data_IF_372585853784
#
_entry.id   IF_372585853784
#
_cell.length_a   1.000
_cell.length_b   1.000
_cell.length_c   1.000
_cell.angle_alpha   90.00
_cell.angle_beta   90.00
_cell.angle_gamma   90.00
#
_symmetry.space_group_name_H-M   'P 1'
#
loop_
_entity.id
_entity.type
_entity.pdbx_description
1 polymer ?
#
# COMPACT_ATOMS: atom_id res chain seq x y z
N UNK A 1 20.65 5.68 -11.34
CA UNK A 1 19.62 6.26 -11.90
C UNK A 1 19.30 5.14 -12.12
N UNK A 2 17.26 4.93 -12.36
CA UNK A 2 16.53 3.69 -12.26
C UNK A 2 15.30 4.49 -12.71
N UNK A 3 13.98 3.90 -13.81
CA UNK A 3 13.23 4.44 -14.18
C UNK A 3 11.86 4.41 -13.26
N UNK A 4 11.25 5.59 -13.29
CA UNK A 4 10.51 6.28 -12.45
C UNK A 4 9.19 5.08 -12.12
N UNK A 5 9.03 5.14 -10.43
CA UNK A 5 7.60 3.99 -10.41
C UNK A 5 6.70 4.65 -10.55
N UNK A 6 5.30 3.92 -11.16
CA UNK A 6 4.74 4.44 -11.16
C UNK A 6 3.44 3.78 -11.20
N UNK A 7 2.05 4.37 -11.18
CA UNK A 7 0.64 3.01 -10.87
C UNK A 7 0.63 2.01 -12.36
N UNK A 8 0.59 1.03 -12.34
CA UNK A 8 0.50 -0.02 -13.50
C UNK A 8 1.60 -0.72 -12.98
N UNK A 9 2.85 -0.53 -12.64
CA UNK A 9 3.81 -1.06 -12.19
C UNK A 9 3.82 -2.57 -11.17
N UNK A 10 4.53 -3.41 -11.58
CA UNK A 10 4.05 -4.49 -10.68
C UNK A 10 4.96 -4.59 -9.92
N UNK A 11 4.59 -4.95 -8.20
CA UNK A 11 5.43 -5.18 -7.31
C UNK A 11 5.40 -6.66 -7.41
N UNK A 12 6.77 -7.12 -7.60
CA UNK A 12 7.12 -8.67 -7.35
C UNK A 12 8.47 -9.24 -5.77
N UNK A 13 8.01 -9.79 -5.16
CA UNK A 13 8.56 -9.93 -4.16
C UNK A 13 8.50 -11.23 -3.15
N UNK A 14 9.31 -11.37 -1.60
CA UNK A 14 8.63 -12.40 -0.95
C UNK A 14 8.35 -11.59 0.28
N UNK A 15 7.27 -12.24 0.95
CA UNK A 15 6.90 -11.74 2.05
C UNK A 15 7.06 -12.90 3.16
N UNK A 16 7.55 -12.65 4.24
CA UNK A 16 7.76 -13.56 5.37
C UNK A 16 6.64 -13.51 6.11
N UNK A 17 6.29 -15.27 6.46
CA UNK A 17 4.70 -15.30 7.16
C UNK A 17 4.98 -16.62 8.18
N UNK A 18 4.71 -16.35 9.11
CA UNK A 18 4.90 -17.64 9.94
C UNK A 18 3.86 -18.63 9.57
N UNK A 19 4.13 -20.08 9.01
CA UNK A 19 3.21 -21.23 8.94
C UNK A 19 3.62 -22.03 10.01
N UNK A 20 2.18 -23.08 10.23
CA UNK A 20 2.63 -24.95 11.30
C UNK A 20 2.72 -25.50 10.18
N UNK A 21 4.20 -26.19 10.52
CA UNK A 21 3.76 -27.23 9.74
C UNK A 21 3.55 -28.48 10.51
N UNK A 22 2.55 -29.58 10.24
CA UNK A 22 3.31 -30.70 10.91
C UNK A 22 3.97 -31.66 10.67
N UNK A 23 4.92 -32.25 11.31
CA UNK A 23 4.33 -32.15 12.81
C UNK A 23 4.65 -31.41 14.06
N UNK A 24 5.45 -30.39 13.47
CA UNK A 24 5.79 -29.71 14.49
C UNK A 24 5.00 -28.45 14.72
N UNK A 25 4.84 -28.06 16.15
CA UNK A 25 3.44 -26.94 16.51
C UNK A 25 4.81 -26.16 16.33
N UNK A 26 5.58 -25.75 16.43
CA UNK A 26 6.27 -24.51 16.17
C UNK A 26 6.07 -23.88 14.83
N UNK A 27 6.04 -22.42 15.35
CA UNK A 27 6.12 -21.28 13.89
C UNK A 27 7.37 -21.13 13.29
N UNK A 28 7.40 -21.42 11.90
CA UNK A 28 8.20 -21.46 10.76
C UNK A 28 8.30 -20.11 10.15
N UNK A 29 9.00 -19.34 10.13
CA UNK A 29 8.92 -18.29 9.08
C UNK A 29 9.53 -18.74 7.52
N UNK A 30 8.29 -18.81 6.64
CA UNK A 30 7.96 -19.67 5.56
C UNK A 30 8.31 -18.25 4.75
N UNK A 31 8.96 -17.90 3.30
CA UNK A 31 8.81 -16.93 2.37
C UNK A 31 7.99 -17.66 1.82
N UNK A 32 6.65 -16.35 1.47
CA UNK A 32 5.61 -16.55 0.38
C UNK A 32 5.66 -15.50 -0.83
N UNK A 33 5.63 -15.92 -1.84
CA UNK A 33 5.07 -15.28 -2.97
C UNK A 33 4.79 -13.68 -2.98
N UNK A 34 5.22 -12.53 -3.03
CA UNK A 34 4.44 -11.30 -3.27
C UNK A 34 4.45 -10.53 -4.46
N UNK A 35 3.16 -10.45 -4.83
CA UNK A 35 2.74 -10.18 -5.96
C UNK A 35 1.47 -9.05 -6.39
N UNK A 36 2.03 -7.74 -6.33
CA UNK A 36 1.13 -6.83 -6.49
C UNK A 36 1.17 -5.69 -7.58
N UNK A 37 0.01 -5.03 -7.22
CA UNK A 37 0.35 -3.71 -8.13
C UNK A 37 0.65 -2.47 -7.77
N UNK A 38 1.04 -1.58 -8.09
CA UNK A 38 1.40 -0.27 -7.72
C UNK A 38 -0.06 0.70 -8.14
N UNK A 39 -0.55 0.71 -6.70
CA UNK A 39 -2.22 1.75 -6.54
C UNK A 39 -2.03 1.88 -5.84
N UNK A 40 -2.10 3.10 -5.56
CA UNK A 40 -3.09 3.55 -4.42
C UNK A 40 -3.84 4.92 -4.95
N UNK A 41 -5.40 4.53 -4.07
CA UNK A 41 -6.77 4.73 -4.56
C UNK A 41 -6.77 6.60 -3.93
N UNK A 42 -5.93 6.77 -3.13
CA UNK A 42 -5.88 8.42 -2.48
C UNK A 42 -5.44 8.87 -3.20
N UNK A 43 -4.41 8.76 -4.58
CA UNK A 43 -3.51 9.78 -5.85
C UNK A 43 -4.74 9.66 -6.64
N UNK A 44 -5.75 9.09 -6.58
CA UNK A 44 -6.92 9.53 -7.76
C UNK A 44 -8.11 10.72 -7.14
N UNK A 45 -8.08 10.67 -5.95
CA UNK A 45 -8.63 11.73 -5.44
C UNK A 45 -8.72 13.15 -6.28
N UNK A 46 -9.49 14.05 -6.38
CA UNK A 46 -9.18 15.19 -6.91
C UNK A 46 -9.39 16.00 -5.92
N UNK A 47 -8.15 17.24 -6.12
CA UNK A 47 -7.92 18.20 -5.51
C UNK A 47 -6.11 17.57 -4.54
N UNK A 48 -6.87 16.67 -4.08
CA UNK A 48 -5.82 16.06 -2.99
C UNK A 48 -5.20 15.02 -3.13
N UNK A 49 -5.66 13.87 -4.23
CA UNK A 49 -4.41 13.16 -5.08
C UNK A 49 -3.23 13.55 -6.04
N UNK A 50 -2.57 12.86 -6.83
CA UNK A 50 -1.18 13.48 -7.28
C UNK A 50 -2.20 13.60 -8.76
N UNK A 51 -1.40 15.27 -9.37
CA UNK A 51 -1.53 15.23 -10.88
C UNK A 51 0.04 14.90 -11.68
N UNK A 52 1.04 14.26 -10.91
CA UNK A 52 1.85 14.00 -12.01
C UNK A 52 1.68 12.70 -12.50
N UNK A 53 2.28 12.60 -13.96
CA UNK A 53 1.92 11.54 -14.58
C UNK A 53 3.31 10.99 -15.00
N UNK A 54 3.61 9.93 -14.90
CA UNK A 54 4.46 8.79 -15.88
C UNK A 54 4.05 8.22 -17.36
N UNK A 55 4.32 8.42 -18.30
CA UNK A 55 3.47 8.08 -19.33
C UNK A 55 2.32 7.73 -18.88
N UNK A 56 1.38 8.57 -19.19
CA UNK A 56 0.08 8.80 -18.63
C UNK A 56 -0.55 7.71 -17.59
N UNK A 57 0.62 7.30 -16.73
CA UNK A 57 -0.01 7.01 -15.26
C UNK A 57 0.16 7.44 -14.10
N UNK A 58 -0.09 7.51 -12.81
CA UNK A 58 -0.08 8.56 -12.11
C UNK A 58 1.60 7.91 -11.75
N UNK A 59 1.86 8.87 -10.69
CA UNK A 59 3.44 8.07 -10.46
C UNK A 59 3.69 7.86 -8.67
N UNK A 60 3.99 6.96 -8.68
CA UNK A 60 4.64 6.43 -7.47
C UNK A 60 5.95 7.07 -6.44
N UNK A 61 5.16 8.10 -5.27
CA UNK A 61 6.74 8.34 -4.49
C UNK A 61 6.67 7.72 -3.51
N UNK A 62 7.06 8.05 -2.34
CA UNK A 62 7.42 7.49 -1.15
C UNK A 62 6.20 7.50 -0.54
N UNK A 63 5.49 6.66 0.11
CA UNK A 63 4.21 6.54 0.47
C UNK A 63 2.64 6.19 -0.49
N UNK A 64 3.70 5.96 -1.47
CA UNK A 64 2.56 5.24 -2.71
C UNK A 64 2.77 3.91 -1.87
N UNK A 65 1.04 3.47 -2.11
CA UNK A 65 0.43 2.01 -1.97
C UNK A 65 0.90 0.94 -3.13
N UNK A 66 1.40 -0.12 -2.93
CA UNK A 66 0.74 -1.33 -3.75
C UNK A 66 0.23 -2.09 -3.05
N UNK A 67 -0.96 -2.30 -3.70
CA UNK A 67 -2.21 -3.39 -3.29
C UNK A 67 -1.56 -4.68 -4.34
N UNK A 68 -2.01 -5.80 -3.58
CA UNK A 68 -1.85 -6.66 -3.83
C UNK A 68 -2.66 -7.30 -4.66
N UNK A 69 -2.64 -7.63 -6.29
CA UNK A 69 -3.59 -8.58 -7.16
C UNK A 69 -4.42 -9.97 -6.76
N UNK A 70 -3.85 -10.68 -6.07
CA UNK A 70 -4.60 -11.77 -5.38
C UNK A 70 -4.69 -11.02 -3.83
N UNK A 71 -6.28 -10.96 -4.03
CA UNK A 71 -7.08 -10.88 -2.17
C UNK A 71 -6.45 -11.75 -1.16
N UNK A 72 -5.91 -12.76 -1.53
CA UNK A 72 -5.71 -13.67 -0.95
C UNK A 72 -4.34 -14.42 -1.05
N UNK A 73 -3.66 -14.24 -0.56
CA UNK A 73 -2.14 -15.22 -0.37
C UNK A 73 -2.51 -16.38 0.13
N UNK A 74 -1.76 -17.25 -1.27
CA UNK A 74 -1.69 -18.73 -1.15
C UNK A 74 -0.94 -19.07 0.10
N UNK A 75 -1.32 -20.15 1.07
CA UNK A 75 -0.67 -20.37 2.51
C UNK A 75 -0.40 -21.43 1.75
N UNK A 76 1.18 -21.62 1.81
CA UNK A 76 2.57 -22.66 1.77
C UNK A 76 2.21 -23.68 3.04
N UNK A 77 1.72 -24.81 2.81
CA UNK A 77 1.73 -25.41 4.15
C UNK A 77 0.06 -25.74 4.50
N UNK A 78 -0.32 -26.27 6.24
CA UNK A 78 -1.62 -26.40 6.60
C UNK A 78 -2.36 -24.78 7.40
N UNK A 79 -1.74 -23.89 7.23
CA UNK A 79 -1.69 -22.39 7.51
C UNK A 79 -1.22 -21.61 7.91
N UNK A 80 -1.56 -19.81 8.05
CA UNK A 80 -0.91 -19.63 8.90
C UNK A 80 -0.66 -19.62 10.13
N UNK A 81 -0.04 -18.94 10.79
CA UNK A 81 0.55 -19.08 12.43
C UNK A 81 0.30 -17.48 12.97
N UNK A 82 -0.65 -17.47 14.00
CA UNK A 82 -1.95 -17.69 14.02
C UNK A 82 -2.60 -18.35 13.04
N UNK A 83 -3.42 -18.97 13.22
CA UNK A 83 -4.70 -19.06 12.02
C UNK A 83 -5.73 -18.44 12.54
N UNK A 84 -5.49 -17.42 13.50
CA UNK A 84 -6.54 -16.42 14.19
C UNK A 84 -5.74 -14.91 13.16
N UNK A 85 -4.13 -15.11 12.87
CA UNK A 85 -4.03 -13.32 12.09
C UNK A 85 -4.94 -12.92 11.02
N UNK A 86 -5.12 -11.78 11.26
CA UNK A 86 -6.38 -11.12 10.00
C UNK A 86 -5.09 -11.10 8.85
N UNK A 87 -6.20 -11.90 7.70
CA UNK A 87 -4.95 -11.95 6.49
C UNK A 87 -4.50 -10.74 6.44
N UNK A 88 -2.81 -11.22 6.61
CA UNK A 88 -1.76 -10.06 6.31
C UNK A 88 -2.28 -9.36 5.44
N UNK A 89 -2.41 -7.86 5.74
CA UNK A 89 -2.93 -6.85 4.91
C UNK A 89 -2.31 -6.35 3.59
N UNK A 90 -2.86 -6.99 2.84
CA UNK A 90 -2.35 -7.39 1.34
C UNK A 90 -1.67 -5.98 0.52
N UNK A 91 -0.70 -5.14 1.73
CA UNK A 91 -0.55 -4.11 1.06
C UNK A 91 1.07 -4.23 0.88
N UNK A 92 1.97 -3.23 0.68
CA UNK A 92 3.03 -2.66 0.51
C UNK A 92 2.90 -1.36 -0.08
N UNK A 93 4.22 -0.46 0.53
CA UNK A 93 4.48 0.74 0.73
C UNK A 93 5.82 1.08 -0.32
N UNK A 94 5.54 1.81 -0.83
CA UNK A 94 6.90 2.52 -1.33
C UNK A 94 7.52 3.60 0.18
N UNK A 95 8.78 2.75 0.77
CA UNK A 95 9.38 3.48 2.12
C UNK A 95 10.70 4.50 1.64
N UNK A 96 11.12 4.04 0.37
CA UNK A 96 12.20 4.55 -0.21
C UNK A 96 11.84 5.83 -1.05
N UNK A 97 12.17 6.54 -1.63
CA UNK A 97 12.70 7.75 -2.93
C UNK A 97 14.02 8.21 -2.93
N UNK A 98 13.78 8.66 -4.21
CA UNK A 98 15.08 9.58 -4.41
C UNK A 98 15.45 10.84 -3.61
N UNK A 99 16.66 11.03 -2.81
CA UNK A 99 17.20 12.31 -2.46
C UNK A 99 17.41 13.49 -3.09
N UNK A 100 17.00 13.57 -4.30
CA UNK A 100 17.45 14.40 -4.96
C UNK A 100 16.44 15.32 -5.86
N UNK A 101 15.17 13.80 -6.17
CA UNK A 101 14.22 14.44 -7.01
C UNK A 101 13.12 14.19 -6.26
N UNK A 102 11.81 15.33 -6.05
CA UNK A 102 10.58 14.96 -5.39
C UNK A 102 9.36 15.28 -6.25
N UNK A 103 8.33 15.23 -5.75
CA UNK A 103 7.15 15.01 -6.33
C UNK A 103 5.96 14.97 -5.33
N UNK A 104 5.10 15.44 -5.75
CA UNK A 104 4.48 15.92 -4.27
C UNK A 104 4.42 15.75 -3.40
N UNK A 105 5.28 16.77 -2.64
CA UNK A 105 6.29 17.07 -1.43
C UNK A 105 6.86 16.11 -0.99
N UNK A 106 7.24 14.89 -1.56
CA UNK A 106 7.63 13.73 -1.26
C UNK A 106 8.58 13.14 -1.85
N UNK A 107 9.44 11.97 -1.60
CA UNK A 107 10.73 11.77 -2.99
C UNK A 107 10.31 10.75 -3.75
N UNK A 108 10.86 10.98 -5.11
CA UNK A 108 9.81 10.21 -6.12
C UNK A 108 10.53 8.96 -5.97
N UNK A 109 9.76 7.90 -6.00
CA UNK A 109 10.69 6.11 -6.16
C UNK A 109 10.72 5.75 -6.97
N UNK A 110 11.46 5.03 -7.26
CA UNK A 110 12.16 4.31 -8.12
C UNK A 110 11.63 2.70 -8.77
N UNK A 111 11.14 2.14 -9.81
CA UNK A 111 10.61 0.76 -9.74
C UNK A 111 11.47 -0.11 -9.36
N UNK A 112 13.03 0.07 -10.05
CA UNK A 112 14.25 -1.09 -9.50
C UNK A 112 14.99 -1.17 -8.32
N UNK A 113 13.61 -0.48 -7.15
CA UNK A 113 14.54 -0.42 -5.87
C UNK A 113 13.41 -1.14 -4.47
N UNK A 114 13.80 -1.41 -3.51
CA UNK A 114 13.13 -2.12 -2.32
C UNK A 114 11.86 -1.10 -2.05
N UNK A 115 10.72 -2.21 -1.75
CA UNK A 115 9.14 -1.43 -1.15
C UNK A 115 9.31 -2.36 -0.47
N UNK A 116 8.52 -1.84 1.21
CA UNK A 116 8.15 -2.39 1.80
C UNK A 116 7.09 -3.27 2.11
N UNK A 117 7.04 -4.79 2.13
CA UNK A 117 5.88 -5.51 2.10
C UNK A 117 5.66 -5.98 3.24
N UNK A 118 3.86 -6.05 3.44
CA UNK A 118 3.58 -6.96 4.88
C UNK A 118 4.15 -8.28 5.21
N UNK A 119 5.00 -8.37 6.32
CA UNK A 119 5.42 -9.81 6.77
C UNK A 119 5.91 -9.36 8.32
N UNK A 120 5.66 -10.88 9.06
CA UNK A 120 5.38 -11.25 10.27
C UNK A 120 6.93 -10.56 10.94
N UNK A 121 7.59 -9.98 10.53
CA UNK A 121 9.41 -10.04 10.95
C UNK A 121 9.56 -8.60 10.04
N UNK A 122 10.15 -7.35 10.74
CA UNK A 122 10.34 -6.21 10.19
C UNK A 122 10.05 -4.76 10.85
N UNK A 123 9.87 -3.63 10.46
CA UNK A 123 9.77 -2.58 10.99
C UNK A 123 7.96 -2.41 11.02
N UNK A 124 7.28 -1.94 11.92
CA UNK A 124 6.20 -2.05 12.43
C UNK A 124 5.86 -0.35 12.05
N UNK A 125 5.73 -0.38 10.66
CA UNK A 125 5.19 1.01 9.90
C UNK A 125 3.47 0.90 10.13
N UNK A 126 2.84 -0.01 10.49
CA UNK A 126 1.56 -0.23 11.22
C UNK A 126 0.77 -1.31 11.66
N UNK A 127 -0.27 -1.27 12.42
CA UNK A 127 -0.81 -2.53 13.60
C UNK A 127 -2.01 -3.35 12.58
N UNK A 128 -1.79 -4.61 12.50
CA UNK A 128 -0.93 -5.41 13.58
C UNK A 128 0.74 -5.65 12.58
N UNK A 129 0.54 -5.15 11.37
CA UNK A 129 1.69 -5.37 10.44
C UNK A 129 3.26 -5.04 10.24
N UNK A 130 3.89 -6.13 10.28
CA UNK A 130 4.97 -5.30 10.34
C UNK A 130 5.70 -5.20 8.70
N UNK A 131 6.84 -4.84 8.67
CA UNK A 131 7.11 -3.78 7.01
C UNK A 131 8.48 -4.70 6.78
N UNK A 132 8.72 -5.49 5.48
CA UNK A 132 10.48 -5.81 5.42
C UNK A 132 10.56 -4.81 3.59
N UNK A 133 11.67 -5.14 3.60
CA UNK A 133 12.22 -4.11 2.18
C UNK A 133 12.30 -5.43 1.40
N UNK A 134 11.48 -6.49 1.31
CA UNK A 134 11.93 -8.07 0.22
C UNK A 134 11.14 -7.76 -1.22
N UNK A 135 10.54 -6.24 -1.41
CA UNK A 135 9.93 -6.51 -2.81
C UNK A 135 10.29 -5.63 -3.54
N UNK A 136 10.67 -5.81 -4.88
CA UNK A 136 10.75 -4.48 -6.00
C UNK A 136 10.15 -4.46 -7.22
N UNK A 137 9.85 -3.35 -7.43
CA UNK A 137 8.77 -2.13 -8.46
C UNK A 137 9.85 -3.22 -9.49
N UNK A 138 8.61 -4.53 -10.59
CA UNK A 138 9.34 -4.31 -12.03
C UNK A 138 8.83 -3.58 -12.64
N UNK A 139 9.28 -2.87 -13.19
CA UNK A 139 8.76 -1.26 -14.40
C UNK A 139 8.00 -1.93 -15.48
N UNK A 140 6.67 -1.67 -15.63
CA UNK A 140 6.21 -1.93 -17.21
C UNK A 140 6.14 -0.96 -18.08
N UNK A 141 6.91 -1.18 -19.01
CA UNK A 141 7.04 0.07 -20.32
C UNK A 141 5.42 0.37 -20.96
N UNK A 142 5.47 1.58 -20.11
CA UNK A 142 4.35 2.65 -21.17
C UNK A 142 4.74 3.44 -22.15
N UNK A 143 6.01 3.64 -22.58
CA UNK A 143 6.79 4.60 -23.34
C UNK A 143 8.11 4.74 -22.86
N UNK A 144 8.78 6.13 -23.58
CA UNK A 144 9.87 6.30 -23.32
C UNK A 144 10.28 6.47 -21.27
N UNK A 145 11.47 6.16 -21.39
CA UNK A 145 11.79 5.58 -19.56
C UNK A 145 11.74 6.80 -19.35
N UNK A 146 11.01 7.98 -17.81
CA UNK A 146 11.37 8.40 -17.19
C UNK A 146 12.49 7.85 -15.84
N UNK A 147 13.81 8.32 -16.33
CA UNK A 147 14.67 8.51 -15.28
C UNK A 147 14.81 8.80 -14.01
N UNK A 148 14.73 8.44 -12.85
CA UNK A 148 15.09 9.25 -11.16
C UNK A 148 16.36 8.85 -10.84
N UNK A 149 16.99 9.90 -10.42
CA UNK A 149 18.55 10.12 -10.15
C UNK A 149 19.09 10.04 -8.65
N UNK A 150 19.71 9.94 -8.41
CA UNK A 150 19.85 10.01 -6.61
C UNK A 150 19.95 8.57 -5.94
N UNK A 151 20.61 8.33 -4.85
CA UNK A 151 20.33 7.40 -4.09
C UNK A 151 19.12 7.70 -2.91
N UNK A 152 18.45 6.13 -3.65
CA UNK A 152 17.13 6.11 -2.57
C UNK A 152 17.06 6.35 -1.43
N UNK A 153 16.49 6.32 -0.31
CA UNK A 153 16.44 6.90 1.22
C UNK A 153 15.42 7.04 1.85
N UNK A 154 15.00 6.55 2.98
CA UNK A 154 13.95 6.41 3.63
C UNK A 154 13.09 7.67 3.63
N UNK A 155 11.88 7.90 2.89
CA UNK A 155 11.14 8.82 3.46
C UNK A 155 9.94 9.03 4.14
N UNK A 156 10.69 9.05 5.94
CA UNK A 156 9.66 9.04 7.13
C UNK A 156 8.81 10.19 7.03
N UNK A 157 8.99 11.29 7.18
CA UNK A 157 8.12 12.54 6.66
C UNK A 157 6.93 12.15 5.53
N UNK A 158 7.03 11.76 4.29
CA UNK A 158 6.37 11.55 3.89
C UNK A 158 5.34 10.44 3.98
N UNK A 159 5.89 8.81 4.33
CA UNK A 159 5.47 7.82 5.18
C UNK A 159 4.20 8.59 6.08
N UNK A 160 5.08 8.86 6.80
CA UNK A 160 4.21 9.43 8.32
C UNK A 160 3.41 10.71 7.66
N UNK A 161 3.51 11.37 7.08
CA UNK A 161 1.88 12.61 6.49
C UNK A 161 1.11 11.73 5.45
N UNK A 162 1.41 10.54 4.85
CA UNK A 162 0.33 9.94 4.22
C UNK A 162 -0.44 8.47 4.88
N UNK A 163 0.48 8.36 6.12
CA UNK A 163 -0.43 7.43 7.20
C UNK A 163 -1.47 8.50 7.88
N UNK A 164 -0.86 10.13 8.39
CA UNK A 164 -1.86 10.38 9.10
C UNK A 164 -2.87 11.13 8.46
N UNK A 165 -2.63 11.39 6.80
CA UNK A 165 -3.89 11.73 5.67
C UNK A 165 -4.68 10.20 6.20
N UNK A 166 -4.71 9.39 5.72
CA UNK A 166 -5.26 8.12 5.83
C UNK A 166 -6.26 7.92 7.03
N UNK A 167 -5.25 8.19 8.53
CA UNK A 167 -6.11 8.20 9.48
C UNK A 167 -6.84 9.18 9.73
N UNK A 168 -6.71 10.29 8.97
CA UNK A 168 -7.68 11.70 9.16
C UNK A 168 -9.14 11.85 8.56
N UNK A 169 -8.71 10.74 7.20
CA UNK A 169 -9.96 10.94 6.52
C UNK A 169 -10.48 9.45 7.12
N UNK A 170 -10.33 8.71 7.62
CA UNK A 170 -10.48 7.49 8.29
C UNK A 170 -11.74 8.32 9.54
N UNK A 171 -11.25 8.88 10.46
CA UNK A 171 -12.00 9.87 11.02
C UNK A 171 -12.81 10.47 10.80
N UNK A 172 -12.85 11.03 9.49
CA UNK A 172 -13.68 12.09 9.09
C UNK A 172 -14.82 11.15 8.58
N UNK A 173 -14.66 10.07 7.95
CA UNK A 173 -15.67 8.93 7.48
C UNK A 173 -16.35 8.37 8.16
N UNK A 174 -15.60 8.42 9.60
CA UNK A 174 -16.93 7.66 10.42
C UNK A 174 -17.31 8.75 11.16
N UNK A 175 -16.93 10.18 11.42
CA UNK A 175 -17.75 11.02 11.74
C UNK A 175 -18.83 11.67 11.32
N UNK A 176 -18.42 12.01 9.57
CA UNK A 176 -19.08 12.61 8.52
C UNK A 176 -20.57 11.36 8.09
N UNK A 177 -19.55 10.23 8.41
CA UNK A 177 -21.15 8.57 7.90
C UNK A 177 -22.14 8.98 9.15
N UNK A 178 -21.58 9.22 10.38
CA UNK A 178 -22.84 9.30 11.72
C UNK A 178 -23.74 10.22 11.06
N UNK A 179 -23.06 11.59 10.97
CA UNK A 179 -23.52 13.03 10.52
C UNK A 179 -24.88 12.47 9.57
N UNK A 180 -24.20 12.15 8.43
CA UNK A 180 -25.37 11.38 7.01
C UNK A 180 -26.22 10.13 6.82
N UNK A 181 -25.86 9.67 8.05
CA UNK A 181 -27.11 8.56 7.83
C UNK A 181 -28.37 9.20 9.08
N UNK A 182 -27.91 10.07 9.93
CA UNK A 182 -28.67 11.01 10.85
C UNK A 182 -29.96 11.97 9.82
N UNK A 183 -29.30 12.46 9.00
CA UNK A 183 -29.67 13.20 7.90
C UNK A 183 -30.40 12.42 7.23
N UNK A 184 -29.73 11.37 6.07
CA UNK A 184 -30.80 10.57 5.74
C UNK A 184 -31.66 9.90 6.29
N UNK A 185 -31.56 9.24 7.36
CA UNK A 185 -32.54 8.90 8.32
C UNK A 185 -34.33 10.07 8.84
N UNK A 186 -33.57 11.09 8.89
CA UNK A 186 -34.14 12.45 8.91
C UNK A 186 -35.51 12.61 7.33
N UNK A 187 -34.60 12.58 6.39
CA UNK A 187 -34.97 12.72 5.42
C UNK A 187 -35.63 11.58 4.77
N UNK A 188 -35.12 10.28 5.02
CA UNK A 188 -36.34 8.71 5.02
C UNK A 188 -37.85 9.33 5.77
N UNK A 189 -37.85 9.87 6.67
CA UNK A 189 -39.41 9.81 7.95
C UNK A 189 -39.94 11.11 7.28
N UNK A 190 -39.95 11.81 6.12
CA UNK A 190 -39.94 12.97 5.63
C UNK A 190 -40.52 12.75 4.37
N UNK A 191 -40.83 11.50 3.80
CA UNK A 191 -40.76 10.51 2.35
C UNK A 191 -42.12 9.61 2.82
N UNK A 192 -42.81 9.39 3.94
CA UNK A 192 -43.81 8.78 4.25
C UNK A 192 -45.04 9.61 3.50
N UNK A 193 -45.60 9.68 2.52
CA UNK A 193 -46.71 10.36 2.06
C UNK A 193 -47.68 9.12 2.54
N UNK A 194 -49.40 9.14 2.93
CA UNK A 194 -50.03 8.09 2.97
C UNK A 194 -50.50 7.88 1.75
N UNK A 195 -50.74 6.38 1.58
CA UNK A 195 -51.60 5.93 0.19
C UNK A 195 -52.62 5.92 0.46
#
# INVERSE_FOLDING_TARGET
MQPASKHTNIAMGIDIHFVTIPPSPAPIPIPHPFIGMIFDPMDYIPVIGTNVYVNNQKRANAGTMATLGTIKHFPLGAGFYPATMPLIDHEGLHFFGSKTVEVDSSYFSVASYNMMTCSCIGIPLGSPNMYTPTTTTIPIPAGPPVIVGGPQVPDLMGVVMKLAMLGGLKFLMKFGGKTFKKLAKKLKKGCNCPS
#
